data_IF_401117699066
#
_entry.id   IF_401117699066
#
_cell.length_a   1.000
_cell.length_b   1.000
_cell.length_c   1.000
_cell.angle_alpha   90.00
_cell.angle_beta   90.00
_cell.angle_gamma   90.00
#
_symmetry.space_group_name_H-M   'P 1'
#
loop_
_entity.id
_entity.type
_entity.pdbx_description
1 polymer ?
#
# COMPACT_ATOMS: atom_id res chain seq x y z
N UNK A 1 -4.86 6.48 16.14
CA UNK A 1 -4.63 7.76 16.49
C UNK A 1 -4.29 8.52 15.85
N UNK A 2 -2.90 8.62 15.55
CA UNK A 2 -2.06 9.30 15.04
C UNK A 2 -1.92 9.38 13.29
N UNK A 3 -1.43 8.13 13.31
CA UNK A 3 -1.46 7.24 11.90
C UNK A 3 -2.27 7.44 10.81
N UNK A 4 -3.25 7.11 11.88
CA UNK A 4 -4.82 7.65 10.62
C UNK A 4 -5.06 8.69 10.40
N UNK A 5 -4.78 9.69 10.80
CA UNK A 5 -5.62 11.04 10.33
C UNK A 5 -4.16 12.00 9.49
N UNK A 6 -2.76 11.15 8.96
CA UNK A 6 -2.00 11.36 8.23
C UNK A 6 -2.43 10.81 6.95
N UNK A 7 -2.73 10.01 7.24
CA UNK A 7 -3.50 9.39 5.27
C UNK A 7 -5.10 10.23 5.35
N UNK A 8 -5.74 9.91 6.22
CA UNK A 8 -7.40 10.56 6.12
C UNK A 8 -7.34 11.93 5.66
N UNK A 9 -6.90 12.86 6.44
CA UNK A 9 -6.68 13.97 6.39
C UNK A 9 -5.62 14.22 4.72
N UNK A 10 -4.82 13.22 4.65
CA UNK A 10 -4.38 13.88 2.82
C UNK A 10 -5.32 13.11 2.17
N UNK A 11 -6.61 12.07 1.93
CA UNK A 11 -7.78 12.11 1.36
C UNK A 11 -8.75 12.81 1.27
N UNK A 12 -9.11 13.27 2.88
CA UNK A 12 -9.98 14.27 2.17
C UNK A 12 -9.67 15.37 1.77
N UNK A 13 -8.47 15.89 1.65
CA UNK A 13 -8.71 17.43 0.94
C UNK A 13 -8.40 17.24 -1.05
N UNK A 14 -8.62 16.50 -1.25
CA UNK A 14 -8.46 15.78 -2.72
C UNK A 14 -9.80 15.78 -3.03
N UNK A 15 -10.45 16.82 -3.39
CA UNK A 15 -11.90 17.13 -4.19
C UNK A 15 -12.91 16.33 -4.70
N UNK A 16 -13.57 15.82 -3.43
CA UNK A 16 -14.82 15.32 -3.70
C UNK A 16 -14.52 13.86 -4.55
N UNK A 17 -13.91 13.30 -4.99
CA UNK A 17 -13.77 12.32 -5.69
C UNK A 17 -13.46 11.02 -4.62
N UNK A 18 -13.81 9.86 -4.65
CA UNK A 18 -14.18 9.15 -3.88
C UNK A 18 -12.47 8.46 -4.19
N UNK A 19 -11.92 8.07 -3.46
CA UNK A 19 -10.81 7.07 -2.90
C UNK A 19 -11.34 6.25 -2.22
N UNK A 20 -10.74 4.71 -2.60
CA UNK A 20 -11.20 3.65 -1.84
C UNK A 20 -9.43 2.70 -2.05
N UNK A 21 -9.53 1.84 -1.25
CA UNK A 21 -8.42 1.17 -1.19
C UNK A 21 -8.24 0.35 0.84
N UNK A 22 -6.82 0.34 0.69
CA UNK A 22 -6.46 -0.53 1.99
C UNK A 22 -5.17 -0.01 3.00
N UNK A 23 -5.29 0.60 4.20
CA UNK A 23 -4.21 0.49 4.59
C UNK A 23 -4.24 -0.42 6.08
N UNK A 24 -3.13 -1.27 5.86
CA UNK A 24 -2.82 -2.29 6.93
C UNK A 24 -1.36 -1.90 7.97
N UNK A 25 -2.02 -1.55 8.86
CA UNK A 25 -0.90 -1.41 10.01
C UNK A 25 -0.43 -2.31 10.64
N UNK A 26 0.70 -2.99 10.49
CA UNK A 26 1.69 -3.94 11.65
C UNK A 26 2.68 -3.38 12.26
N UNK A 27 2.97 -3.66 13.69
CA UNK A 27 3.80 -3.93 14.70
C UNK A 27 5.55 -3.34 13.07
N UNK A 28 6.00 -4.09 12.35
CA UNK A 28 6.92 -4.29 11.02
C UNK A 28 6.86 -3.08 10.16
N UNK A 29 5.66 -3.52 9.37
CA UNK A 29 5.51 -2.54 8.20
C UNK A 29 4.19 -1.33 8.31
N UNK A 30 4.19 -1.21 7.20
CA UNK A 30 2.51 -0.62 6.68
C UNK A 30 2.63 -0.38 4.95
N UNK A 31 0.83 -1.17 4.56
CA UNK A 31 0.69 -1.31 3.15
C UNK A 31 -0.12 -0.93 3.41
N UNK A 32 -0.11 -0.07 1.92
CA UNK A 32 -1.17 0.89 1.68
C UNK A 32 -1.04 0.91 0.48
N UNK A 33 -2.65 0.42 -0.57
CA UNK A 33 -2.91 0.36 -1.48
C UNK A 33 -4.57 1.02 -1.93
N UNK A 34 -3.74 2.52 -2.59
CA UNK A 34 -5.30 3.25 -3.20
C UNK A 34 -5.41 3.48 -4.72
N UNK A 35 -6.56 3.38 -4.85
CA UNK A 35 -7.47 3.48 -5.89
C UNK A 35 -8.39 5.14 -6.00
N UNK A 36 -7.52 6.07 -6.96
CA UNK A 36 -8.01 7.32 -7.33
C UNK A 36 -7.23 7.63 -8.51
N UNK A 37 -7.59 8.83 -9.38
CA UNK A 37 -7.69 9.16 -10.55
C UNK A 37 -6.30 9.38 -9.81
N UNK A 38 -5.25 9.69 -11.56
CA UNK A 38 -3.69 9.87 -11.96
C UNK A 38 -3.11 10.78 -11.01
N UNK A 39 -4.23 12.10 -10.89
CA UNK A 39 -3.56 13.32 -10.03
C UNK A 39 -3.76 13.09 -8.92
N UNK A 40 -4.56 12.62 -7.93
CA UNK A 40 -4.77 12.18 -6.73
C UNK A 40 -3.83 11.02 -5.83
N UNK A 41 -3.37 10.34 -6.92
CA UNK A 41 -2.12 9.27 -6.99
C UNK A 41 -0.80 10.42 -6.87
N UNK A 42 -0.84 10.96 -7.67
CA UNK A 42 0.36 11.46 -7.95
C UNK A 42 0.71 12.71 -6.85
N UNK A 43 -0.21 13.34 -6.05
CA UNK A 43 -0.48 13.97 -4.85
C UNK A 43 -0.12 13.27 -3.80
N UNK A 44 -0.56 11.76 -3.55
CA UNK A 44 -0.09 10.78 -2.84
C UNK A 44 1.13 10.37 -2.61
N UNK A 45 2.07 10.25 -4.09
CA UNK A 45 3.11 9.97 -3.85
C UNK A 45 4.16 11.03 -3.24
N UNK A 46 4.28 12.15 -4.12
CA UNK A 46 4.42 13.68 -3.62
C UNK A 46 4.51 13.77 -2.02
N UNK A 47 3.55 13.32 -1.67
CA UNK A 47 3.24 13.42 0.19
C UNK A 47 4.61 12.23 0.72
N UNK A 48 4.75 11.28 0.11
CA UNK A 48 5.32 10.18 0.74
C UNK A 48 6.27 10.28 0.57
N UNK A 49 6.85 11.02 -0.64
CA UNK A 49 8.28 11.78 -0.99
C UNK A 49 8.90 12.79 0.46
N UNK A 50 7.93 13.74 0.44
CA UNK A 50 7.95 14.35 1.55
C UNK A 50 7.92 14.05 3.14
N UNK A 51 7.39 12.92 3.25
CA UNK A 51 7.66 12.48 4.52
C UNK A 51 9.11 11.89 4.79
N UNK A 52 9.28 11.06 4.06
CA UNK A 52 10.41 10.19 3.79
C UNK A 52 11.77 11.04 3.75
N UNK A 53 11.78 12.27 3.52
CA UNK A 53 12.28 13.49 3.58
C UNK A 53 12.66 14.03 4.39
N UNK A 54 11.90 13.46 5.59
CA UNK A 54 12.15 14.77 7.01
C UNK A 54 13.12 13.90 7.83
N UNK A 55 13.81 13.05 7.59
CA UNK A 55 15.49 12.73 7.89
C UNK A 55 15.56 11.61 8.61
N UNK A 56 16.41 11.46 9.48
CA UNK A 56 16.49 9.96 10.59
C UNK A 56 15.52 10.21 11.49
N UNK A 57 14.92 11.21 11.35
CA UNK A 57 13.66 10.67 12.65
C UNK A 57 11.77 11.07 11.88
N UNK A 58 11.68 10.95 10.15
CA UNK A 58 11.00 10.88 9.71
C UNK A 58 9.63 9.39 10.33
N UNK A 59 8.79 9.70 10.68
CA UNK A 59 7.55 8.04 10.67
C UNK A 59 7.62 6.99 10.39
N UNK A 60 8.12 7.55 8.59
CA UNK A 60 8.27 6.46 8.15
C UNK A 60 9.74 6.55 7.17
N UNK A 61 10.28 5.26 7.18
CA UNK A 61 11.09 5.15 6.56
C UNK A 61 11.35 3.75 5.44
N UNK A 62 12.23 3.71 4.10
CA UNK A 62 12.12 2.91 3.82
C UNK A 62 10.75 2.45 2.84
N UNK A 63 10.16 3.88 2.29
CA UNK A 63 8.99 3.58 1.79
C UNK A 63 9.50 3.24 0.71
N UNK A 64 8.82 2.24 -0.26
CA UNK A 64 8.28 1.80 -1.53
C UNK A 64 7.19 1.66 -1.99
N UNK A 65 7.15 1.73 -3.29
CA UNK A 65 6.59 2.15 -4.99
C UNK A 65 6.42 0.46 -4.95
N UNK A 66 5.63 -0.32 -4.98
CA UNK A 66 5.47 -1.72 -5.33
C UNK A 66 5.28 -1.50 -6.51
N UNK A 67 3.73 -1.49 -7.17
CA UNK A 67 3.08 -1.18 -8.07
C UNK A 67 2.32 -0.24 -8.41
N UNK A 68 1.90 0.54 -9.99
CA UNK A 68 1.06 1.50 -9.62
C UNK A 68 0.30 1.01 -11.27
N UNK A 69 -0.44 0.51 -11.22
CA UNK A 69 -1.62 0.34 -12.50
C UNK A 69 -2.21 1.29 -12.64
N UNK A 70 -2.55 1.43 -14.08
CA UNK A 70 -3.32 2.66 -14.84
C UNK A 70 -4.35 1.64 -15.32
N UNK A 71 -6.27 2.57 -15.69
CA UNK A 71 -6.66 2.09 -16.27
C UNK A 71 -7.32 0.82 -16.23
N UNK A 72 -7.73 0.81 -14.74
CA UNK A 72 -8.54 -0.62 -14.14
C UNK A 72 -9.51 -0.39 -14.53
N UNK A 73 -10.29 -1.71 -14.81
CA UNK A 73 -11.48 -1.69 -15.30
C UNK A 73 -13.19 -1.19 -14.43
N UNK A 74 -12.67 -1.42 -13.00
CA UNK A 74 -13.10 -1.63 -11.83
C UNK A 74 -12.39 -1.24 -10.39
N UNK A 75 -13.09 -0.97 -9.72
CA UNK A 75 -12.39 -0.72 -8.32
C UNK A 75 -12.38 -2.14 -7.90
N UNK A 76 -11.32 -2.16 -7.25
CA UNK A 76 -10.63 -3.90 -6.54
C UNK A 76 -11.36 -4.01 -4.73
N UNK A 77 -11.34 -2.67 -4.71
CA UNK A 77 -12.02 -1.75 -2.99
C UNK A 77 -12.94 -1.37 -3.47
N UNK A 78 -13.72 -1.53 -2.87
CA UNK A 78 -15.54 -0.74 -3.44
C UNK A 78 -15.48 0.29 -2.06
N UNK A 79 -14.58 0.28 -0.93
CA UNK A 79 -14.68 1.36 -0.07
C UNK A 79 -13.25 1.37 0.21
N UNK A 80 -12.96 2.34 1.50
CA UNK A 80 -11.70 2.50 2.40
C UNK A 80 -11.65 1.54 3.58
N UNK A 81 -10.75 0.64 3.35
CA UNK A 81 -10.47 -0.24 4.34
C UNK A 81 -9.43 -0.09 5.67
N UNK A 82 -9.29 -0.13 6.45
CA UNK A 82 -8.20 0.15 7.56
C UNK A 82 -8.26 -1.50 8.52
N UNK A 83 -6.88 -1.67 8.77
CA UNK A 83 -6.76 -3.05 9.50
C UNK A 83 -5.78 -2.46 10.35
N UNK A 84 -5.52 -4.05 11.75
CA UNK A 84 -4.50 -3.74 12.29
C UNK A 84 -4.09 -5.08 13.07
N UNK A 85 -3.01 -5.52 12.67
CA UNK A 85 -1.77 -7.03 12.77
C UNK A 85 -1.73 -6.74 14.42
N UNK A 86 -1.64 -7.35 15.47
CA UNK A 86 -1.01 -7.13 16.51
C UNK A 86 0.08 -7.80 16.92
N UNK A 87 0.63 -8.83 16.17
CA UNK A 87 1.68 -9.39 15.81
C UNK A 87 2.33 -9.28 14.37
N UNK A 88 3.85 -9.55 13.67
CA UNK A 88 4.43 -9.63 13.05
C UNK A 88 4.13 -10.89 12.46
N UNK A 89 4.30 -11.50 11.26
CA UNK A 89 4.43 -13.14 10.62
C UNK A 89 4.85 -13.44 10.54
N UNK A 90 6.19 -14.43 10.82
CA UNK A 90 7.09 -15.34 10.21
C UNK A 90 6.87 -15.81 8.84
N UNK A 91 7.61 -16.48 7.84
CA UNK A 91 7.26 -17.51 7.19
C UNK A 91 7.45 -18.75 7.94
N UNK A 92 6.78 -19.72 7.80
CA UNK A 92 7.36 -21.06 8.24
C UNK A 92 8.65 -21.47 8.07
N UNK A 93 9.59 -22.21 9.02
CA UNK A 93 10.93 -22.29 8.59
C UNK A 93 10.86 -23.59 6.95
N UNK A 94 11.17 -23.42 5.85
CA UNK A 94 11.50 -23.80 4.33
C UNK A 94 10.34 -23.73 3.96
N UNK A 95 9.56 -22.47 4.03
CA UNK A 95 8.22 -21.95 2.70
C UNK A 95 9.58 -21.62 1.75
N UNK A 96 9.18 -22.00 0.32
CA UNK A 96 9.63 -21.54 -0.69
C UNK A 96 10.02 -19.75 -0.71
N UNK A 97 10.62 -19.40 -0.25
CA UNK A 97 10.48 -17.64 -1.04
C UNK A 97 10.34 -17.92 -2.47
N UNK A 98 9.07 -16.72 -3.01
CA UNK A 98 9.42 -16.29 -3.97
C UNK A 98 10.54 -16.38 -4.70
N UNK A 99 10.26 -16.88 -5.86
CA UNK A 99 11.90 -16.82 -6.95
C UNK A 99 11.80 -15.93 -7.68
N UNK A 100 10.62 -14.80 -8.13
CA UNK A 100 11.04 -13.34 -8.63
C UNK A 100 10.36 -11.53 -8.01
N UNK A 101 10.98 -10.72 -7.91
CA UNK A 101 10.32 -9.57 -7.15
C UNK A 101 8.67 -9.54 -7.58
N UNK A 102 8.66 -9.95 -9.00
CA UNK A 102 7.27 -10.13 -9.37
C UNK A 102 6.27 -10.92 -8.51
N UNK A 103 6.53 -12.31 -8.59
CA UNK A 103 5.74 -13.18 -7.65
C UNK A 103 5.63 -12.39 -6.50
N UNK A 104 6.83 -12.09 -5.71
CA UNK A 104 6.55 -11.32 -4.13
C UNK A 104 5.76 -10.03 -3.80
N UNK A 105 5.39 -9.42 -5.25
CA UNK A 105 4.60 -8.43 -5.29
C UNK A 105 3.25 -9.12 -5.38
N UNK A 106 3.21 -10.12 -6.44
CA UNK A 106 1.53 -10.72 -6.53
C UNK A 106 1.22 -11.58 -5.04
N UNK A 107 2.10 -11.75 -4.70
CA UNK A 107 2.02 -12.74 -3.28
C UNK A 107 1.25 -11.51 -2.43
N UNK A 108 1.88 -10.40 -2.36
CA UNK A 108 1.56 -9.19 -1.44
C UNK A 108 0.58 -8.90 -1.85
N UNK A 109 0.05 -8.52 -3.61
CA UNK A 109 -1.46 -7.97 -3.97
C UNK A 109 -2.39 -8.71 -3.45
N UNK A 110 -2.21 -10.55 -3.98
CA UNK A 110 -3.22 -10.82 -3.65
C UNK A 110 -3.56 -11.37 -2.01
N UNK A 111 -2.61 -11.48 -0.77
CA UNK A 111 -3.13 -11.41 0.53
C UNK A 111 -3.89 -9.57 0.97
N UNK A 112 -3.29 -9.02 0.35
CA UNK A 112 -4.00 -7.56 0.78
C UNK A 112 -5.89 -7.68 -0.35
N UNK A 113 -5.93 -8.16 -1.16
CA UNK A 113 -7.57 -8.70 -1.49
C UNK A 113 -8.10 -9.65 -0.90
N UNK A 114 -8.07 -10.74 -0.52
CA UNK A 114 -8.23 -11.28 0.17
C UNK A 114 -8.65 -10.61 2.11
N UNK A 115 -7.46 -9.90 2.25
CA UNK A 115 -8.03 -9.39 3.92
C UNK A 115 -8.93 -8.14 3.64
N UNK A 116 -9.06 -7.56 1.99
CA UNK A 116 -10.39 -6.47 2.27
C UNK A 116 -11.84 -7.17 1.64
N UNK A 117 -11.51 -8.49 1.24
CA UNK A 117 -12.71 -9.32 1.12
C UNK A 117 -13.39 -9.77 2.59
N UNK A 118 -12.10 -10.21 3.56
CA UNK A 118 -12.78 -10.58 4.76
C UNK A 118 -12.89 -9.17 5.60
N UNK A 119 -12.69 -8.29 5.25
CA UNK A 119 -12.94 -7.22 6.06
C UNK A 119 -14.76 -7.14 5.44
N UNK A 120 -14.50 -7.11 4.66
CA UNK A 120 -15.86 -6.80 4.05
C UNK A 120 -17.07 -7.73 3.98
N UNK A 121 -16.33 -9.23 4.09
CA UNK A 121 -17.84 -10.08 4.80
C UNK A 121 -17.83 -9.98 6.42
N UNK A 122 -17.12 -9.57 7.13
CA UNK A 122 -17.55 -8.81 8.77
C UNK A 122 -18.50 -7.99 8.16
N UNK A 123 -18.27 -6.78 7.74
CA UNK A 123 -19.07 -5.65 7.68
C UNK A 123 -20.17 -6.06 7.45
N UNK A 124 -20.68 -6.89 6.22
CA UNK A 124 -22.21 -7.64 5.73
C UNK A 124 -22.52 -8.31 7.13
N UNK A 125 -21.94 -9.13 7.45
CA UNK A 125 -21.96 -9.80 8.88
C UNK A 125 -22.88 -9.15 9.82
N UNK A 126 -22.59 -7.69 10.42
CA UNK A 126 -22.67 -7.19 11.26
C UNK A 126 -23.10 -5.70 11.45
N UNK A 127 -24.83 -5.59 10.80
CA UNK A 127 -25.15 -4.66 10.80
C UNK A 127 -24.95 -2.89 11.94
N UNK A 128 -24.00 -3.74 12.53
CA UNK A 128 -24.09 -2.52 13.74
C UNK A 128 -22.26 -1.78 14.10
N UNK A 129 -21.90 -2.38 13.02
CA UNK A 129 -20.20 -2.13 13.37
C UNK A 129 -20.05 -0.34 12.54
N UNK A 130 -19.98 0.26 13.43
CA UNK A 130 -19.25 1.47 13.74
C UNK A 130 -17.87 1.54 13.33
N UNK A 131 -17.16 1.72 12.42
CA UNK A 131 -15.84 1.80 11.99
C UNK A 131 -14.82 0.71 12.82
N UNK A 132 -14.38 -0.54 12.29
CA UNK A 132 -14.23 -1.27 13.64
C UNK A 132 -12.98 -1.93 12.84
N UNK A 133 -11.84 -1.58 13.91
CA UNK A 133 -10.67 -1.48 13.14
C UNK A 133 -10.17 -3.30 13.32
N UNK A 134 -10.36 -3.80 12.40
CA UNK A 134 -10.28 -5.09 12.56
C UNK A 134 -9.11 -5.88 13.07
N UNK A 135 -9.24 -6.63 14.01
CA UNK A 135 -8.06 -7.67 14.42
C UNK A 135 -7.53 -9.09 13.81
N UNK A 136 -7.00 -8.68 12.86
CA UNK A 136 -6.48 -9.86 11.40
C UNK A 136 -6.09 -11.18 11.89
N UNK A 137 -6.18 -12.24 11.82
CA UNK A 137 -5.93 -13.81 11.29
C UNK A 137 -4.74 -13.96 10.92
N UNK A 138 -3.37 -14.54 11.25
CA UNK A 138 -2.07 -14.34 11.06
C UNK A 138 -1.81 -14.86 9.44
N UNK A 139 -2.79 -15.88 9.21
CA UNK A 139 -3.14 -16.40 7.40
C UNK A 139 -2.94 -15.01 6.68
N UNK A 140 -3.92 -14.39 7.02
CA UNK A 140 -3.97 -12.62 5.78
C UNK A 140 -2.64 -11.99 6.05
N UNK A 141 -1.95 -12.05 6.67
CA UNK A 141 -0.44 -11.02 6.64
C UNK A 141 0.21 -11.58 5.68
N UNK A 142 1.26 -10.49 5.23
CA UNK A 142 2.13 -10.41 4.53
C UNK A 142 3.38 -10.96 5.67
N UNK A 143 3.78 -12.20 5.24
CA UNK A 143 5.21 -12.56 6.09
C UNK A 143 6.12 -11.62 5.80
N UNK A 144 7.05 -11.64 7.43
CA UNK A 144 8.06 -9.66 7.66
C UNK A 144 9.07 -10.66 6.35
N UNK A 145 9.55 -11.61 6.09
CA UNK A 145 10.30 -12.02 5.02
C UNK A 145 10.40 -11.71 3.89
N UNK A 146 8.87 -11.96 3.62
CA UNK A 146 8.45 -11.28 1.70
C UNK A 146 8.63 -9.46 2.21
N UNK A 147 8.01 -9.06 3.05
CA UNK A 147 8.43 -7.24 3.26
C UNK A 147 9.75 -7.01 3.68
N UNK A 148 10.34 -7.92 3.92
CA UNK A 148 11.98 -7.03 3.93
C UNK A 148 12.63 -7.10 3.03
N UNK A 149 12.38 -8.59 1.36
CA UNK A 149 12.49 -8.89 0.80
C UNK A 149 12.34 -7.90 -0.67
N UNK A 150 10.52 -7.17 -0.46
CA UNK A 150 10.49 -6.02 -1.28
C UNK A 150 11.18 -4.94 -0.77
N UNK A 151 11.34 -4.21 -0.03
CA UNK A 151 11.81 -3.20 0.60
C UNK A 151 13.37 -3.50 0.21
N UNK A 152 13.80 -4.41 0.00
CA UNK A 152 15.51 -4.78 -0.46
C UNK A 152 15.29 -4.76 -1.91
N UNK A 153 14.50 -4.62 -2.55
CA UNK A 153 14.23 -5.30 -4.34
C UNK A 153 14.19 -3.96 -5.02
N UNK A 154 15.44 -4.02 -5.64
CA UNK A 154 16.07 -3.11 -6.86
C UNK A 154 14.58 -2.45 -7.96
N UNK A 155 13.36 -3.36 -8.23
CA UNK A 155 12.47 -3.13 -9.06
C UNK A 155 11.92 -2.22 -8.29
N UNK A 156 11.46 -2.18 -6.66
CA UNK A 156 10.78 -1.62 -5.64
C UNK A 156 11.26 0.12 -5.85
N UNK A 157 10.89 1.05 -6.22
CA UNK A 157 11.46 1.96 -6.09
C UNK A 157 10.83 3.15 -4.99
N UNK A 158 11.94 3.99 -4.92
CA UNK A 158 11.56 5.45 -3.74
C UNK A 158 9.86 6.09 -4.33
N UNK A 159 9.61 6.44 -3.10
CA UNK A 159 8.42 7.92 -3.66
C UNK A 159 9.46 8.62 -4.38
N UNK A 160 10.39 9.06 -4.37
CA UNK A 160 11.04 10.19 -5.36
C UNK A 160 11.38 9.93 -6.38
N UNK A 161 12.22 8.49 -6.05
CA UNK A 161 12.66 7.74 -8.05
C UNK A 161 11.63 7.70 -8.82
N UNK A 162 10.42 6.97 -8.03
CA UNK A 162 8.83 6.92 -9.25
C UNK A 162 8.60 8.34 -9.41
N UNK A 163 8.74 9.31 -9.07
CA UNK A 163 7.75 10.45 -9.24
C UNK A 163 9.35 11.26 -10.33
N UNK A 164 10.83 10.97 -10.00
CA UNK A 164 11.42 10.88 -11.06
C UNK A 164 11.35 10.50 -12.12
N UNK A 165 11.11 9.26 -12.43
CA UNK A 165 11.07 8.29 -13.36
C UNK A 165 9.65 8.73 -13.79
N UNK A 166 8.55 8.96 -13.29
CA UNK A 166 7.03 9.37 -14.34
C UNK A 166 7.69 10.93 -14.55
N UNK A 167 7.34 11.62 -14.01
CA UNK A 167 7.89 12.91 -14.68
C UNK A 167 9.18 13.33 -15.26
N UNK A 168 9.56 12.62 -15.48
CA UNK A 168 11.15 12.53 -16.59
C UNK A 168 10.17 12.71 -17.96
N UNK A 169 9.87 13.46 -18.83
CA UNK A 169 9.75 13.38 -20.24
C UNK A 169 10.93 11.62 -20.56
N UNK A 170 10.71 11.20 -20.90
CA UNK A 170 11.45 10.65 -21.52
C UNK A 170 11.32 11.23 -23.31
N UNK A 171 12.56 11.91 -23.14
CA UNK A 171 12.45 12.90 -24.62
C UNK A 171 13.28 11.79 -25.20
N UNK A 172 12.15 11.58 -26.02
CA UNK A 172 12.86 10.73 -27.57
C UNK A 172 13.69 11.48 -27.99
N UNK A 173 14.88 11.31 -28.17
CA UNK A 173 15.53 12.59 -29.11
C UNK A 173 14.95 11.83 -30.57
N UNK A 174 14.02 12.77 -31.06
CA UNK A 174 13.49 12.46 -32.70
C UNK A 174 14.90 13.11 -33.12
N UNK A 175 15.77 12.39 -33.31
CA UNK A 175 16.61 12.77 -34.00
C UNK A 175 16.96 11.32 -35.27
N UNK A 176 16.50 12.62 -36.49
CA UNK A 176 16.82 12.35 -37.72
C UNK A 176 15.81 11.12 -38.57
#
# INVERSE_FOLDING_TARGET
GHHRGLFENALEDHSGEQVSGLLLLCPSYICHVVESCSSTIHLIIQDLASLQNQGPNALLQEIKVLVVAHNIPTRLFPDWYVATAASPVTSPQGSTHSESTTEAVTECITLLLKLAGHIQSLEDDNEDADESVHTLEPELLIPTETINYLCNAEECTSPEDFLRIYLSPSQPALDS
#
